data_IF_492637672669
#
_entry.id   IF_492637672669
#
_cell.length_a   1.000
_cell.length_b   1.000
_cell.length_c   1.000
_cell.angle_alpha   90.00
_cell.angle_beta   90.00
_cell.angle_gamma   90.00
#
_symmetry.space_group_name_H-M   'P 1'
#
loop_
_entity.id
_entity.type
_entity.pdbx_description
1 polymer ?
#
# COMPACT_ATOMS: atom_id res chain seq x y z
N UNK A 1 -10.16 -5.14 -6.27
CA UNK A 1 -9.87 -5.37 -7.62
C UNK A 1 -8.87 -4.96 -8.08
N UNK A 2 -8.21 -3.94 -7.85
CA UNK A 2 -6.87 -3.51 -8.76
C UNK A 2 -5.53 -4.21 -8.35
N UNK A 3 -5.94 -4.44 -7.01
CA UNK A 3 -4.31 -5.41 -6.17
C UNK A 3 -4.45 -6.95 -6.35
N UNK A 4 -5.65 -7.52 -6.55
CA UNK A 4 -5.74 -8.98 -6.74
C UNK A 4 -4.93 -9.58 -7.69
N UNK A 5 -3.95 -10.86 -7.39
CA UNK A 5 -3.47 -11.42 -8.17
C UNK A 5 -1.79 -10.80 -8.06
N UNK A 6 -1.86 -9.23 -7.39
CA UNK A 6 -0.49 -8.75 -7.34
C UNK A 6 -0.07 -9.28 -5.97
N UNK A 7 1.70 -8.39 -5.31
CA UNK A 7 1.91 -8.36 -4.16
C UNK A 7 1.28 -7.00 -3.35
N UNK A 8 1.61 -7.24 -2.27
CA UNK A 8 0.71 -5.98 -1.08
C UNK A 8 1.98 -5.98 -0.32
N UNK A 9 2.01 -4.68 0.34
CA UNK A 9 3.55 -4.82 1.50
C UNK A 9 2.61 -3.79 1.91
N UNK A 10 2.54 -3.99 3.20
CA UNK A 10 1.60 -3.28 4.79
C UNK A 10 2.45 -3.38 5.72
N UNK A 11 2.11 -2.25 6.74
CA UNK A 11 2.98 -2.16 8.15
C UNK A 11 2.08 -3.09 8.94
N UNK A 12 3.03 -3.18 10.33
CA UNK A 12 2.20 -4.45 11.11
C UNK A 12 1.09 -3.35 11.95
N UNK A 13 0.98 -2.33 12.09
CA UNK A 13 -0.49 -1.83 12.80
C UNK A 13 -1.62 -2.31 11.30
N UNK A 14 -1.63 -1.89 10.12
CA UNK A 14 -2.01 -1.76 8.91
C UNK A 14 -2.73 -3.47 9.05
N UNK A 15 -1.81 -4.79 9.36
CA UNK A 15 -1.80 -5.93 9.43
C UNK A 15 -2.99 -6.36 9.91
N UNK A 16 -2.46 -6.10 11.47
CA UNK A 16 -3.12 -6.14 12.77
C UNK A 16 -4.62 -6.04 12.11
N UNK A 17 -5.03 -4.37 12.09
CA UNK A 17 -6.19 -4.20 11.57
C UNK A 17 -7.29 -4.70 10.66
N UNK A 18 -6.39 -5.31 9.69
CA UNK A 18 -7.01 -6.08 8.53
C UNK A 18 -7.05 -7.89 9.23
N UNK A 19 -6.16 -8.33 9.83
CA UNK A 19 -6.94 -9.29 10.86
C UNK A 19 -6.46 -10.64 10.24
N UNK A 20 -5.92 -10.75 8.79
CA UNK A 20 -5.65 -11.91 7.99
C UNK A 20 -5.43 -11.59 6.49
N UNK A 21 -4.67 -12.80 5.71
CA UNK A 21 -4.21 -12.46 4.54
C UNK A 21 -5.34 -12.13 3.77
N UNK A 22 -4.99 -11.06 2.55
CA UNK A 22 -5.79 -10.80 1.68
C UNK A 22 -5.94 -11.85 0.71
N UNK A 23 -6.70 -12.59 0.20
CA UNK A 23 -7.33 -13.61 -0.45
C UNK A 23 -6.50 -13.35 -1.97
N UNK A 24 -5.74 -14.04 -3.07
CA UNK A 24 -5.45 -14.08 -3.84
C UNK A 24 -4.36 -13.13 -4.20
N UNK A 25 -3.19 -12.43 -3.32
CA UNK A 25 -2.45 -11.80 -2.92
C UNK A 25 -1.15 -12.33 -2.21
N UNK A 26 -0.03 -11.84 -3.06
CA UNK A 26 1.34 -12.31 -1.84
C UNK A 26 0.90 -11.23 -0.89
N UNK A 27 0.96 -11.01 0.69
CA UNK A 27 1.04 -10.03 1.61
C UNK A 27 2.23 -9.85 1.81
N UNK A 28 2.72 -9.07 2.10
CA UNK A 28 4.24 -8.87 2.60
C UNK A 28 3.44 -8.22 4.12
N UNK A 29 3.87 -8.05 5.25
CA UNK A 29 3.84 -7.36 6.32
C UNK A 29 5.81 -6.79 6.63
N UNK A 30 5.50 -5.77 6.40
CA UNK A 30 6.99 -5.11 6.85
C UNK A 30 7.08 -5.01 8.72
N UNK A 31 8.02 -5.58 9.01
CA UNK A 31 7.75 -5.39 10.76
C UNK A 31 9.02 -5.86 11.08
N UNK A 32 9.70 -5.33 12.09
CA UNK A 32 10.61 -5.95 13.10
C UNK A 32 10.67 -6.59 14.39
N UNK A 33 9.45 -6.98 14.26
CA UNK A 33 8.98 -7.69 15.19
C UNK A 33 8.18 -8.96 14.81
N UNK A 34 8.71 -10.09 15.19
CA UNK A 34 9.16 -11.63 14.72
C UNK A 34 7.65 -12.41 15.15
N UNK A 35 6.55 -11.86 16.31
CA UNK A 35 5.31 -12.23 16.45
C UNK A 35 4.50 -12.74 15.33
N UNK A 36 4.82 -12.33 14.19
CA UNK A 36 3.57 -12.30 12.91
C UNK A 36 3.94 -14.00 12.76
N UNK A 37 2.78 -14.95 12.97
CA UNK A 37 3.03 -16.43 12.78
C UNK A 37 2.94 -16.19 11.24
N UNK A 38 3.46 -17.09 9.93
CA UNK A 38 3.84 -17.70 8.82
C UNK A 38 2.47 -18.09 8.43
N UNK A 39 1.88 -17.07 7.64
CA UNK A 39 0.55 -18.12 7.34
C UNK A 39 0.87 -18.43 5.54
N UNK A 40 0.24 -18.79 4.84
CA UNK A 40 -0.20 -19.19 3.28
C UNK A 40 -0.18 -17.95 2.86
N UNK A 41 0.30 -17.66 1.99
CA UNK A 41 0.36 -16.49 1.38
C UNK A 41 0.61 -14.66 1.91
N UNK A 42 1.12 -14.99 3.05
CA UNK A 42 2.25 -14.02 3.94
C UNK A 42 3.69 -14.37 4.11
N UNK A 43 4.59 -13.56 4.03
CA UNK A 43 5.87 -13.05 4.19
C UNK A 43 5.97 -11.78 4.83
N UNK A 44 6.84 -11.87 6.36
CA UNK A 44 6.95 -10.94 7.01
C UNK A 44 8.59 -10.71 6.87
N UNK A 45 8.58 -9.19 6.33
CA UNK A 45 10.18 -8.71 5.86
C UNK A 45 10.66 -7.86 7.08
N UNK A 46 11.80 -7.64 7.72
CA UNK A 46 12.01 -6.11 8.48
C UNK A 46 12.55 -5.29 8.30
N UNK A 47 13.00 -5.13 6.78
CA UNK A 47 13.40 -3.87 6.52
C UNK A 47 13.06 -3.79 4.69
N UNK A 48 12.82 -1.94 4.37
CA UNK A 48 12.60 -1.37 3.28
C UNK A 48 13.30 -2.64 1.72
N UNK A 49 14.77 -2.91 2.16
CA UNK A 49 15.82 -3.55 1.29
C UNK A 49 15.16 -5.02 0.31
N UNK A 50 15.08 -5.48 2.41
CA UNK A 50 14.12 -6.66 1.27
C UNK A 50 13.08 -6.77 0.66
N UNK A 51 12.60 -6.00 0.88
CA UNK A 51 11.09 -5.50 0.01
C UNK A 51 11.28 -5.62 -1.39
N UNK A 52 11.99 -4.18 -1.77
CA UNK A 52 12.55 -4.08 -2.77
C UNK A 52 13.52 -5.37 -3.29
N UNK A 53 14.18 -5.98 -2.88
CA UNK A 53 14.76 -6.59 -3.34
C UNK A 53 13.97 -8.33 -3.99
N UNK A 54 13.02 -8.77 -2.79
CA UNK A 54 11.52 -9.36 -3.37
C UNK A 54 11.29 -9.01 -4.56
N UNK A 55 10.43 -7.40 -4.90
CA UNK A 55 9.78 -7.09 -5.55
C UNK A 55 10.62 -7.52 -7.21
N UNK A 56 11.91 -7.27 -7.25
CA UNK A 56 12.52 -7.39 -8.39
C UNK A 56 12.12 -8.70 -8.58
N UNK A 57 11.98 -9.13 -7.97
CA UNK A 57 11.96 -11.05 -8.63
C UNK A 57 10.41 -11.63 -8.70
N UNK A 58 9.48 -10.69 -8.63
CA UNK A 58 8.06 -10.71 -8.66
C UNK A 58 7.96 -10.37 -10.53
N UNK A 59 6.93 -11.41 -10.92
CA UNK A 59 6.37 -11.01 -11.99
C UNK A 59 5.37 -10.39 -12.27
N UNK A 60 4.45 -9.78 -10.93
CA UNK A 60 3.37 -8.41 -11.00
C UNK A 60 4.16 -7.48 -9.79
N UNK A 61 3.67 -6.59 -10.36
CA UNK A 61 3.29 -5.69 -9.33
C UNK A 61 3.44 -5.37 -7.95
N UNK A 62 3.86 -4.67 -7.13
CA UNK A 62 4.28 -4.66 -5.62
C UNK A 62 3.00 -3.41 -5.15
N UNK A 63 2.09 -3.55 -4.74
CA UNK A 63 1.54 -2.41 -3.98
C UNK A 63 1.91 -2.11 -3.00
N UNK A 64 1.79 -0.58 -2.25
CA UNK A 64 2.08 -0.37 -0.94
C UNK A 64 0.31 0.36 -0.71
N UNK A 65 0.04 -0.68 0.52
CA UNK A 65 -1.41 -0.32 0.97
C UNK A 65 -1.15 0.43 2.32
N UNK A 66 -0.28 0.96 2.79
CA UNK A 66 -0.19 1.71 3.71
C UNK A 66 0.87 1.14 5.01
N UNK A 67 0.44 1.81 6.46
CA UNK A 67 -0.19 2.75 6.89
C UNK A 67 0.85 3.99 6.58
N UNK A 68 0.69 5.30 7.13
CA UNK A 68 1.48 6.22 7.11
C UNK A 68 3.01 6.33 6.87
N UNK A 69 3.29 5.27 7.81
CA UNK A 69 4.91 5.04 7.96
C UNK A 69 5.36 4.29 6.80
N UNK A 70 4.58 3.19 6.59
CA UNK A 70 5.14 2.67 4.84
C UNK A 70 5.09 3.22 3.88
N UNK A 71 3.96 4.15 3.87
CA UNK A 71 4.05 5.18 2.57
C UNK A 71 5.26 6.16 2.98
N UNK A 72 5.39 6.95 3.73
CA UNK A 72 6.60 7.72 3.97
C UNK A 72 8.00 6.58 3.38
N UNK A 73 8.02 5.76 4.00
CA UNK A 73 9.55 4.82 3.61
C UNK A 73 9.55 4.49 1.96
N UNK A 74 8.71 4.06 1.25
CA UNK A 74 8.35 4.16 0.00
C UNK A 74 8.06 4.76 -0.93
N UNK A 75 7.96 6.09 -0.37
CA UNK A 75 7.28 7.31 -1.18
C UNK A 75 8.64 7.61 -2.07
N UNK A 76 10.25 7.50 -2.27
CA UNK A 76 11.26 7.57 -3.42
C UNK A 76 11.08 6.38 -4.02
N UNK A 77 9.99 5.21 -3.81
CA UNK A 77 10.20 4.10 -4.62
C UNK A 77 8.77 4.05 -5.49
N UNK A 78 8.19 4.37 -5.06
CA UNK A 78 6.44 5.21 -5.94
C UNK A 78 6.51 5.56 -7.39
N UNK A 79 6.34 4.58 -8.40
CA UNK A 79 6.23 4.93 -9.85
C UNK A 79 4.55 5.38 -9.80
N UNK A 80 3.97 4.93 -9.35
CA UNK A 80 2.60 5.18 -9.35
C UNK A 80 1.09 5.17 -8.29
N UNK A 81 0.42 5.88 -8.66
CA UNK A 81 -0.65 6.19 -7.32
C UNK A 81 -1.76 6.08 -7.46
N UNK A 82 -2.52 4.98 -6.84
CA UNK A 82 -4.20 4.67 -7.02
C UNK A 82 -4.76 5.13 -5.82
N UNK A 83 -4.89 6.69 -6.13
CA UNK A 83 -5.76 7.68 -4.73
C UNK A 83 -7.00 7.53 -4.40
N UNK A 84 -7.69 7.15 -3.80
CA UNK A 84 -9.54 6.94 -3.91
C UNK A 84 -9.85 8.53 -2.81
N UNK A 85 -10.09 9.62 -3.22
CA UNK A 85 -11.40 10.71 -3.29
C UNK A 85 -12.05 9.86 -2.46
N UNK A 86 -12.10 9.77 -1.14
CA UNK A 86 -13.73 10.30 -0.13
C UNK A 86 -14.15 11.44 -0.26
N UNK A 87 -15.22 12.10 -0.23
CA UNK A 87 -15.85 12.84 -0.17
C UNK A 87 -16.76 13.34 1.20
N UNK A 88 -15.71 13.54 1.91
CA UNK A 88 -15.93 13.43 3.24
C UNK A 88 -15.10 14.08 4.30
N UNK A 89 -15.48 14.90 5.65
CA UNK A 89 -14.21 15.64 6.26
C UNK A 89 -14.15 14.15 7.63
N UNK A 90 -12.78 14.32 8.12
CA UNK A 90 -12.72 13.35 9.22
C UNK A 90 -12.19 14.09 10.41
N UNK A 91 -13.13 14.45 11.68
CA UNK A 91 -12.60 15.28 12.84
C UNK A 91 -11.55 13.88 13.44
N UNK A 92 -10.44 14.89 13.99
CA UNK A 92 -9.60 13.67 15.00
C UNK A 92 -9.01 12.69 14.39
N UNK A 93 -8.55 12.64 12.86
CA UNK A 93 -7.41 11.94 12.26
C UNK A 93 -6.12 11.72 12.60
N UNK A 94 -6.15 10.71 12.95
CA UNK A 94 -4.56 10.08 13.64
C UNK A 94 -3.46 9.79 12.83
N UNK A 95 -3.49 9.59 11.65
CA UNK A 95 -2.60 9.01 10.23
C UNK A 95 -3.01 9.70 9.10
N UNK A 96 -1.80 10.35 8.39
CA UNK A 96 -2.05 11.50 7.06
C UNK A 96 -0.84 11.15 6.25
N UNK A 97 -1.54 10.93 4.87
CA UNK A 97 -0.16 10.29 4.13
C UNK A 97 1.14 11.49 4.06
N UNK A 98 2.39 11.68 3.43
CA UNK A 98 2.71 12.63 3.85
C UNK A 98 2.39 13.53 2.53
N UNK A 99 2.53 14.99 3.04
CA UNK A 99 2.36 16.00 2.26
C UNK A 99 3.12 16.24 0.71
N UNK A 100 4.04 15.53 0.55
CA UNK A 100 4.42 15.43 -0.58
C UNK A 100 4.48 14.55 -1.82
N UNK A 101 3.83 13.59 -1.17
CA UNK A 101 3.46 12.23 -1.93
C UNK A 101 3.64 11.88 -3.40
N UNK A 102 2.50 13.36 -4.08
CA UNK A 102 2.55 13.78 -5.53
C UNK A 102 3.12 14.40 -6.23
N UNK A 103 4.45 14.60 -5.17
CA UNK A 103 5.75 15.93 -5.99
C UNK A 103 6.32 14.91 -7.09
N UNK A 104 6.57 15.43 -8.48
CA UNK A 104 6.87 15.33 -9.33
C UNK A 104 5.72 14.26 -9.91
N UNK A 105 4.61 14.11 -9.83
CA UNK A 105 3.56 13.09 -10.47
C UNK A 105 2.60 13.58 -11.01
N UNK A 106 2.09 13.53 -12.37
CA UNK A 106 1.32 13.75 -12.80
C UNK A 106 -0.54 12.80 -13.17
N UNK A 107 -1.50 13.57 -13.13
CA UNK A 107 -3.19 12.82 -13.09
C UNK A 107 -2.65 12.41 -14.52
N UNK A 108 -2.85 11.19 -14.93
CA UNK A 108 -3.66 10.48 -15.50
C UNK A 108 -4.57 9.83 -15.71
N UNK A 109 -5.37 9.89 -14.98
CA UNK A 109 -6.45 9.03 -14.83
C UNK A 109 -7.52 9.51 -13.88
N UNK A 110 -8.28 9.25 -14.11
CA UNK A 110 -10.05 9.03 -13.29
C UNK A 110 -10.84 8.15 -13.84
N UNK A 111 -11.56 7.50 -12.40
CA UNK A 111 -12.88 6.16 -12.32
C UNK A 111 -13.65 6.55 -11.52
N UNK A 112 -14.50 6.64 -11.87
CA UNK A 112 -15.67 7.17 -10.97
C UNK A 112 -16.59 5.62 -9.98
N UNK A 113 -16.43 5.44 -8.91
CA UNK A 113 -16.88 4.21 -8.09
C UNK A 113 -18.58 4.44 -7.77
N UNK A 114 -18.94 3.54 -6.83
CA UNK A 114 -20.12 3.70 -6.50
C UNK A 114 -20.07 4.60 -4.88
N UNK A 115 -21.29 5.45 -4.72
CA UNK A 115 -21.29 6.31 -3.50
C UNK A 115 -20.76 7.78 -3.97
N UNK A 116 -20.37 8.18 -5.45
CA UNK A 116 -19.34 9.33 -5.57
C UNK A 116 -18.03 9.20 -5.51
N UNK A 117 -17.36 7.65 -4.76
CA UNK A 117 -15.95 7.77 -4.79
C UNK A 117 -15.40 8.23 -5.79
N UNK A 118 -13.90 8.63 -6.28
CA UNK A 118 -13.44 8.69 -7.47
C UNK A 118 -11.83 7.80 -7.08
N UNK A 119 -11.34 7.42 -7.64
CA UNK A 119 -10.27 6.81 -8.12
C UNK A 119 -9.33 7.77 -8.92
N UNK A 120 -7.92 8.29 -8.38
CA UNK A 120 -7.14 9.12 -9.24
C UNK A 120 -5.95 8.34 -9.41
N UNK A 121 -5.80 8.42 -10.73
CA UNK A 121 -4.42 7.92 -10.84
C UNK A 121 -3.30 8.80 -11.78
N UNK A 122 -1.87 8.74 -10.44
CA UNK A 122 -1.61 10.01 -11.12
C UNK A 122 -0.30 8.94 -10.97
N UNK A 123 1.12 9.12 -12.26
CA UNK A 123 2.19 8.77 -12.43
C UNK A 123 3.56 9.55 -12.66
N UNK A 124 4.69 9.21 -12.80
CA UNK A 124 5.93 10.12 -12.98
C UNK A 124 6.50 10.51 -14.13
#
# INVERSE_FOLDING_TARGET
ETTTGHAVVMGRKTWVSIGKPLKNRLNIVLSRDSNIEPQESLVVLRDLDSVLSLNSSLQTDLFVIGGAQIYKEFLPHIEKWHVTEVPMNVEGADAFMPEDFLDGFKRVGTKKLEDDLRVVTYER
#
